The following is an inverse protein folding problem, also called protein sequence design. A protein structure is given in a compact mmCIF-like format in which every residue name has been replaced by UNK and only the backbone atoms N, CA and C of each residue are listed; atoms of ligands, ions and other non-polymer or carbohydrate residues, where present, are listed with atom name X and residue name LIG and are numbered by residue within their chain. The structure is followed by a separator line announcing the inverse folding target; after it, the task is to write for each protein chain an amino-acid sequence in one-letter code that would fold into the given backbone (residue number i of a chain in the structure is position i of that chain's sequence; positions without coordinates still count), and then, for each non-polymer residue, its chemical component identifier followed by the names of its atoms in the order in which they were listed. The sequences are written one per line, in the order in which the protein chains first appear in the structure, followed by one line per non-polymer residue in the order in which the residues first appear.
data_IF_719068363431
#
_entry.id   IF_719068363431
#
_cell.length_a   1.000
_cell.length_b   1.000
_cell.length_c   1.000
_cell.angle_alpha   90.00
_cell.angle_beta   90.00
_cell.angle_gamma   90.00
#
_symmetry.space_group_name_H-M   'P 1'
#
loop_
_entity.id
_entity.type
_entity.pdbx_description
1 polymer ?
#
# COMPACT_ATOMS: atom_id res chain seq x y z
N UNK A 1 25.19 5.38 -14.43
CA UNK A 1 25.95 5.45 -13.03
C UNK A 1 27.22 6.14 -13.08
N UNK A 2 28.45 6.20 -13.11
CA UNK A 2 29.15 7.11 -12.55
C UNK A 2 29.12 8.71 -13.38
N UNK A 3 28.17 8.99 -14.16
CA UNK A 3 27.63 10.40 -14.54
C UNK A 3 26.75 10.86 -13.12
N UNK A 4 25.57 10.05 -12.74
CA UNK A 4 24.82 10.27 -11.44
C UNK A 4 25.34 10.28 -10.27
N UNK A 5 26.90 9.62 -10.01
CA UNK A 5 27.55 9.07 -8.72
C UNK A 5 28.79 9.68 -8.98
N UNK A 6 28.90 11.13 -8.53
CA UNK A 6 30.04 11.50 -7.91
C UNK A 6 30.81 11.21 -6.86
N UNK A 7 31.81 10.03 -7.22
CA UNK A 7 32.77 9.34 -5.91
C UNK A 7 33.04 10.61 -4.63
N UNK A 8 33.64 11.61 -4.95
CA UNK A 8 34.14 12.92 -4.20
C UNK A 8 32.93 13.33 -2.92
N UNK A 9 31.66 13.68 -4.36
CA UNK A 9 30.85 13.99 -3.38
C UNK A 9 29.85 13.11 -2.20
N UNK A 10 29.97 11.58 -3.17
CA UNK A 10 29.55 10.53 -2.16
C UNK A 10 30.14 10.38 -0.74
N UNK A 11 31.41 10.89 -0.79
CA UNK A 11 32.38 10.13 0.47
C UNK A 11 32.17 11.52 1.27
N UNK A 12 32.43 12.75 0.49
CA UNK A 12 31.80 13.66 1.76
C UNK A 12 30.64 13.88 2.04
N UNK A 13 29.52 13.70 1.67
CA UNK A 13 28.26 13.70 2.02
C UNK A 13 28.02 12.01 3.27
N UNK A 14 28.53 11.10 2.57
CA UNK A 14 28.50 9.44 3.77
C UNK A 14 29.63 9.44 4.50
N UNK A 15 30.51 10.56 4.85
CA UNK A 15 31.24 10.64 5.33
C UNK A 15 31.30 9.69 6.92
N UNK A 16 32.51 9.08 7.91
CA UNK A 16 32.65 8.53 8.85
C UNK A 16 31.81 9.32 10.00
N UNK A 17 31.92 10.81 9.83
CA UNK A 17 31.01 11.90 10.94
C UNK A 17 29.30 11.50 11.40
N UNK A 18 28.89 11.26 10.23
CA UNK A 18 27.55 10.57 9.66
C UNK A 18 27.24 9.48 10.74
N UNK A 19 28.20 8.66 11.28
CA UNK A 19 27.70 7.72 12.21
C UNK A 19 26.95 8.26 13.23
N UNK A 20 27.72 9.37 13.67
CA UNK A 20 26.92 10.01 14.96
C UNK A 20 25.67 10.68 14.94
N UNK A 21 25.05 11.34 13.87
CA UNK A 21 23.86 11.39 13.29
C UNK A 21 23.07 10.61 13.08
N UNK A 22 23.52 9.33 12.29
CA UNK A 22 22.31 7.85 11.92
C UNK A 22 22.18 7.36 13.41
N UNK A 23 23.15 7.74 14.76
CA UNK A 23 23.23 6.78 15.60
C UNK A 23 21.94 6.72 16.30
N UNK A 24 21.15 7.93 15.88
CA UNK A 24 19.89 8.25 16.71
C UNK A 24 18.36 7.27 16.38
N UNK A 25 18.50 7.25 15.05
CA UNK A 25 17.95 6.53 14.30
C UNK A 25 17.31 4.84 15.21
N UNK A 26 16.37 4.93 16.09
CA UNK A 26 16.07 3.78 15.95
C UNK A 26 15.50 2.53 14.96
N UNK A 27 14.98 3.51 13.90
CA UNK A 27 13.89 2.75 13.00
C UNK A 27 14.69 2.13 12.22
N UNK A 28 15.65 1.17 11.31
CA UNK A 28 16.15 0.84 10.12
C UNK A 28 15.52 1.55 8.96
N UNK A 29 13.70 0.99 9.00
CA UNK A 29 13.45 1.33 7.67
C UNK A 29 13.01 3.15 7.19
N UNK A 30 13.66 3.47 8.01
CA UNK A 30 13.73 5.13 8.03
C UNK A 30 14.69 5.60 6.75
N UNK A 31 15.69 4.99 7.10
CA UNK A 31 17.09 5.12 6.33
C UNK A 31 17.07 4.12 5.17
N UNK A 32 16.20 2.66 5.00
CA UNK A 32 15.91 1.98 3.95
C UNK A 32 15.36 2.56 2.78
N UNK A 33 14.04 3.66 3.43
CA UNK A 33 13.10 3.92 2.65
C UNK A 33 13.79 5.68 2.02
N UNK A 34 14.99 6.02 1.86
CA UNK A 34 16.01 6.91 1.49
C UNK A 34 16.19 6.43 -0.03
N UNK A 35 15.49 6.79 -1.38
CA UNK A 35 15.66 5.79 -2.34
C UNK A 35 16.73 7.21 -3.04
N UNK A 36 16.94 8.19 -2.68
CA UNK A 36 18.46 8.85 -3.10
C UNK A 36 20.00 7.96 -2.85
N UNK A 37 19.77 7.40 -1.89
CA UNK A 37 21.02 7.21 -1.08
C UNK A 37 21.07 5.97 -1.75
N UNK A 38 22.70 5.65 -2.67
CA UNK A 38 22.91 4.85 -2.84
C UNK A 38 23.49 3.57 -2.30
N UNK A 39 23.66 1.68 -2.80
CA UNK A 39 24.24 1.36 -1.99
C UNK A 39 25.47 1.13 -2.62
N UNK A 40 25.49 -0.13 -1.43
CA UNK A 40 27.62 -0.44 -1.62
C UNK A 40 27.71 -0.93 -2.93
N UNK A 41 26.56 -1.90 -3.34
CA UNK A 41 26.63 -2.50 -4.97
C UNK A 41 26.29 -1.21 -5.86
N UNK A 42 25.70 -0.07 -5.63
CA UNK A 42 25.41 0.90 -6.63
C UNK A 42 26.91 1.50 -7.02
N UNK A 43 27.59 1.47 -5.83
CA UNK A 43 28.98 2.33 -5.63
C UNK A 43 29.93 1.00 -6.80
N UNK A 44 30.05 0.38 -6.09
CA UNK A 44 30.85 -0.98 -6.89
C UNK A 44 30.25 -0.99 -8.49
N UNK A 45 29.44 -1.28 -8.83
CA UNK A 45 28.62 -0.89 -10.20
C UNK A 45 29.56 0.16 -11.48
N UNK A 46 29.60 1.44 -10.06
CA UNK A 46 29.31 2.75 -10.80
C UNK A 46 30.84 2.95 -10.52
N UNK A 47 31.73 2.16 -9.63
CA UNK A 47 33.28 2.50 -10.02
C UNK A 47 34.41 1.38 -9.81
N UNK A 48 33.78 -0.11 -9.85
CA UNK A 48 34.85 -1.08 -10.05
C UNK A 48 34.54 -1.34 -8.71
N UNK A 49 34.83 -3.18 -8.40
CA UNK A 49 35.38 -3.56 -7.01
C UNK A 49 36.49 -2.77 -6.33
N UNK A 50 37.91 -2.88 -7.08
CA UNK A 50 38.62 -2.55 -6.61
C UNK A 50 39.17 -1.15 -5.77
N UNK A 51 38.11 0.44 -6.44
CA UNK A 51 38.69 1.24 -6.18
C UNK A 51 37.09 2.31 -5.32
N UNK A 52 36.15 2.04 -5.30
CA UNK A 52 34.70 2.80 -4.43
C UNK A 52 34.61 2.66 -3.34
N UNK A 53 33.96 1.53 -3.35
CA UNK A 53 32.47 0.87 -2.47
C UNK A 53 33.78 0.40 -1.32
N UNK A 54 35.02 -0.38 -1.79
CA UNK A 54 35.86 -0.76 -0.68
C UNK A 54 36.85 -0.53 -0.13
N UNK A 55 37.14 1.22 -0.63
CA UNK A 55 37.98 2.05 0.11
C UNK A 55 37.07 2.63 0.56
N UNK A 56 36.05 3.10 0.80
CA UNK A 56 34.69 3.44 1.57
C UNK A 56 34.45 2.70 2.81
N UNK A 57 34.32 1.36 2.55
CA UNK A 57 34.29 0.43 3.46
C UNK A 57 35.23 0.03 4.49
N UNK A 58 36.30 0.10 3.82
CA UNK A 58 37.81 0.69 4.74
C UNK A 58 37.61 1.44 5.65
N UNK A 59 37.64 2.07 5.14
CA UNK A 59 37.37 3.98 6.06
C UNK A 59 36.52 3.79 7.08
N UNK A 60 35.41 3.21 6.46
CA UNK A 60 34.54 3.09 8.24
C UNK A 60 35.36 1.55 8.78
N UNK A 61 35.81 0.59 8.73
CA UNK A 61 36.14 -0.57 9.48
C UNK A 61 37.38 0.21 10.24
N UNK A 62 38.46 1.23 9.75
CA UNK A 62 39.65 1.08 10.21
C UNK A 62 39.41 2.62 11.82
N UNK A 63 38.00 3.24 11.26
CA UNK A 63 37.84 4.16 12.26
C UNK A 63 36.81 3.04 13.58
N UNK A 64 36.03 1.82 13.24
CA UNK A 64 35.65 1.20 14.11
C UNK A 64 37.45 0.52 14.76
N UNK A 65 37.57 -0.01 14.22
CA UNK A 65 39.02 -0.66 14.50
C UNK A 65 40.05 0.39 15.39
N UNK A 66 40.52 1.87 15.62
CA UNK A 66 40.71 2.92 16.07
C UNK A 66 40.26 2.82 17.61
N UNK A 67 38.60 3.01 17.39
CA UNK A 67 37.96 3.43 17.99
C UNK A 67 38.02 2.42 19.13
N UNK A 68 38.15 1.28 19.24
CA UNK A 68 37.95 -0.19 20.16
C UNK A 68 39.19 -0.49 20.73
N UNK A 69 39.24 -0.14 22.29
CA UNK A 69 40.45 -0.15 22.59
C UNK A 69 41.00 -1.30 23.43
N UNK A 70 41.36 -2.46 22.04
CA UNK A 70 41.62 -3.84 22.29
C UNK A 70 43.27 -3.54 21.55
N UNK A 71 43.96 -4.65 22.55
CA UNK A 71 45.82 -4.59 21.97
C UNK A 71 45.79 -5.31 20.44
N UNK A 72 44.82 -5.83 20.05
CA UNK A 72 45.07 -6.88 18.85
C UNK A 72 44.36 -5.91 17.77
N UNK A 73 44.37 -4.96 16.94
CA UNK A 73 44.14 -4.21 16.06
C UNK A 73 43.98 -5.52 14.05
N UNK A 74 42.76 -4.96 13.48
CA UNK A 74 42.61 -5.29 12.20
C UNK A 74 43.90 -4.82 11.20
N UNK A 75 44.68 -5.86 10.82
CA UNK A 75 45.48 -4.88 9.88
C UNK A 75 45.19 -5.08 8.37
N UNK A 76 45.85 -4.49 7.43
CA UNK A 76 45.17 -4.69 5.84
C UNK A 76 45.12 -6.10 5.22
N UNK A 77 46.16 -6.92 5.31
CA UNK A 77 45.55 -8.64 4.81
C UNK A 77 44.32 -8.74 5.43
N UNK A 78 43.22 -8.85 6.73
CA UNK A 78 42.11 -9.23 7.09
C UNK A 78 41.13 -7.97 6.77
N UNK A 79 41.24 -6.59 6.93
CA UNK A 79 40.66 -5.32 6.92
C UNK A 79 40.25 -5.56 5.15
N UNK A 80 40.86 -5.88 4.04
CA UNK A 80 40.48 -6.20 2.79
C UNK A 80 39.99 -7.09 2.45
N UNK A 81 40.24 -8.41 2.84
CA UNK A 81 39.27 -9.64 2.61
C UNK A 81 37.66 -9.46 3.76
N UNK A 82 37.75 -8.69 4.41
CA UNK A 82 36.48 -8.33 5.19
C UNK A 82 35.23 -7.40 4.31
N UNK A 83 35.99 -6.47 4.05
CA UNK A 83 35.31 -5.65 3.00
C UNK A 83 34.83 -6.22 1.97
N UNK A 84 35.88 -7.37 0.93
CA UNK A 84 35.24 -7.67 -0.07
C UNK A 84 34.44 -9.11 0.24
N UNK A 85 34.18 -9.52 1.46
CA UNK A 85 33.36 -10.29 1.80
C UNK A 85 31.45 -9.51 2.02
N UNK A 86 31.94 -8.35 2.93
CA UNK A 86 31.16 -7.40 3.30
C UNK A 86 30.37 -6.97 1.73
N UNK A 87 30.94 -6.42 0.51
CA UNK A 87 30.50 -6.40 -0.47
C UNK A 87 29.75 -7.37 -1.21
N UNK A 88 30.34 -8.55 -0.95
CA UNK A 88 29.60 -9.94 -1.65
C UNK A 88 28.02 -10.04 -0.96
N UNK A 89 28.46 -10.34 0.10
CA UNK A 89 27.19 -10.90 1.07
C UNK A 89 25.97 -9.55 1.13
N UNK A 90 26.69 -8.45 1.67
CA UNK A 90 25.90 -7.36 2.10
C UNK A 90 25.86 -6.22 1.51
N UNK A 91 26.27 -6.18 0.04
CA UNK A 91 26.18 -4.93 -0.93
C UNK A 91 24.88 -3.94 -1.34
N UNK A 92 23.79 -4.87 -0.73
CA UNK A 92 22.22 -4.76 -0.64
C UNK A 92 21.66 -3.28 0.22
N UNK A 93 22.79 -2.92 1.24
CA UNK A 93 22.76 -2.36 2.38
C UNK A 93 22.95 -1.01 1.20
N UNK A 94 22.54 0.19 1.97
CA UNK A 94 22.65 1.41 1.70
C UNK A 94 23.73 2.18 2.19
N UNK A 95 24.38 3.50 2.30
CA UNK A 95 25.04 3.90 2.89
C UNK A 95 25.00 4.05 4.39
N UNK A 96 23.88 5.09 4.48
CA UNK A 96 23.12 5.60 5.71
C UNK A 96 22.92 3.99 6.32
N UNK A 97 22.33 3.14 6.11
CA UNK A 97 22.23 1.64 6.86
C UNK A 97 23.62 1.16 7.31
N UNK A 98 24.10 1.30 6.35
CA UNK A 98 26.12 1.04 7.07
C UNK A 98 26.44 1.73 8.23
N UNK A 99 26.50 3.12 7.97
CA UNK A 99 26.93 3.60 8.85
C UNK A 99 26.02 3.84 10.44
N UNK A 100 24.71 3.35 9.85
CA UNK A 100 23.65 2.66 11.38
C UNK A 100 24.64 1.56 11.85
N UNK A 101 25.01 0.81 11.44
CA UNK A 101 25.59 -0.44 11.85
C UNK A 101 26.45 -0.59 12.58
N UNK A 102 27.54 0.50 12.01
CA UNK A 102 29.15 0.90 12.43
C UNK A 102 28.71 1.53 13.67
N UNK A 103 27.76 2.54 13.76
CA UNK A 103 27.59 2.77 14.99
C UNK A 103 26.87 2.33 16.30
N UNK A 104 25.57 1.40 15.68
CA UNK A 104 25.66 0.55 16.60
C UNK A 104 26.86 -0.27 17.15
N UNK A 105 27.15 -1.05 16.37
CA UNK A 105 28.35 -1.82 16.75
C UNK A 105 29.27 -1.19 17.84
N UNK A 106 29.79 0.23 17.53
CA UNK A 106 30.47 1.03 18.51
C UNK A 106 29.86 0.95 19.75
N UNK A 107 28.05 1.42 19.78
CA UNK A 107 27.97 1.52 21.14
C UNK A 107 27.68 -0.48 21.72
N UNK A 108 28.22 -1.59 20.83
CA UNK A 108 27.95 -2.36 21.80
C UNK A 108 26.43 -3.42 21.64
N UNK A 109 25.69 -2.45 20.60
CA UNK A 109 24.61 -3.12 20.43
C UNK A 109 24.40 -4.47 20.53
N UNK A 110 25.28 -5.17 19.67
CA UNK A 110 25.88 -6.68 18.93
C UNK A 110 26.92 -7.34 19.89
N UNK A 111 28.12 -7.48 18.90
CA UNK A 111 29.13 -8.51 19.75
C UNK A 111 30.31 -7.52 20.16
N UNK A 112 30.81 -8.21 20.79
CA UNK A 112 31.78 -7.13 21.97
C UNK A 112 33.12 -7.57 21.34
N UNK A 113 34.28 -6.46 21.52
CA UNK A 113 35.42 -7.33 21.16
C UNK A 113 36.55 -7.72 22.53
N UNK A 114 36.78 -8.79 22.53
CA UNK A 114 37.69 -9.12 23.54
C UNK A 114 39.48 -9.26 23.40
N UNK A 115 40.29 -8.67 23.64
CA UNK A 115 41.84 -8.52 23.56
C UNK A 115 42.08 -8.59 21.81
N UNK A 116 41.04 -8.88 21.25
CA UNK A 116 41.67 -8.42 19.40
C UNK A 116 39.97 -7.91 18.83
N UNK A 117 40.75 -7.23 18.02
CA UNK A 117 38.98 -7.14 17.26
C UNK A 117 38.95 -7.57 16.04
N UNK A 118 38.15 -9.06 15.40
CA UNK A 118 37.67 -10.09 15.17
C UNK A 118 36.84 -9.94 13.60
N UNK A 119 37.03 -10.19 12.99
CA UNK A 119 36.39 -10.22 10.99
C UNK A 119 35.28 -10.26 11.17
N UNK A 120 35.38 -11.75 11.95
CA UNK A 120 34.26 -13.36 11.83
C UNK A 120 33.08 -12.00 12.83
N UNK A 121 33.41 -11.56 14.28
CA UNK A 121 31.92 -11.07 14.92
C UNK A 121 31.74 -9.77 14.09
N UNK A 122 32.51 -9.05 13.47
CA UNK A 122 31.83 -8.07 12.76
C UNK A 122 30.76 -8.76 12.09
N UNK A 123 30.79 -9.82 10.99
CA UNK A 123 30.06 -10.32 9.94
C UNK A 123 29.09 -11.18 10.99
N UNK A 124 28.93 -11.61 11.93
CA UNK A 124 27.91 -12.18 12.95
C UNK A 124 26.91 -10.89 13.36
N UNK A 125 27.54 -9.91 13.56
CA UNK A 125 26.98 -8.53 13.88
C UNK A 125 26.11 -7.82 12.56
N UNK A 126 27.24 -7.89 11.37
CA UNK A 126 26.07 -7.52 10.19
C UNK A 126 24.50 -8.54 9.71
N UNK A 127 24.86 -9.87 10.09
CA UNK A 127 23.75 -10.52 10.22
C UNK A 127 22.56 -10.29 10.78
N UNK A 128 22.94 -10.19 12.47
CA UNK A 128 22.20 -9.50 13.24
C UNK A 128 21.56 -8.55 13.13
N UNK A 129 22.22 -7.27 11.93
CA UNK A 129 21.65 -5.94 11.87
C UNK A 129 20.76 -6.25 10.37
N UNK A 130 20.61 -7.39 9.67
CA UNK A 130 20.39 -7.87 8.50
C UNK A 130 18.73 -8.92 9.16
N UNK A 131 18.89 -8.85 9.81
CA UNK A 131 17.21 -9.20 11.07
C UNK A 131 16.31 -8.06 11.48
N UNK A 132 17.36 -7.35 12.01
CA UNK A 132 16.68 -5.84 12.93
C UNK A 132 15.95 -5.16 11.50
N UNK A 133 16.96 -5.11 10.59
CA UNK A 133 16.76 -4.44 9.41
C UNK A 133 15.12 -4.92 8.70
N UNK A 134 15.37 -6.85 8.60
CA UNK A 134 13.67 -6.91 7.98
C UNK A 134 12.62 -7.31 8.91
N UNK A 135 12.99 -7.20 10.34
CA UNK A 135 11.95 -7.00 11.25
C UNK A 135 11.30 -5.27 11.19
N UNK A 136 12.14 -4.54 11.26
CA UNK A 136 11.93 -3.23 11.00
C UNK A 136 11.07 -2.82 9.37
N UNK A 137 11.81 -2.95 8.43
CA UNK A 137 10.99 -3.00 6.95
C UNK A 137 9.38 -3.75 7.13
N UNK A 138 9.57 -5.23 7.67
CA UNK A 138 8.30 -5.93 7.85
C UNK A 138 7.27 -5.20 8.44
N UNK A 139 7.28 -4.35 9.81
CA UNK A 139 6.85 -3.69 10.55
C UNK A 139 5.89 -2.85 10.16
N UNK A 140 6.92 -1.81 9.37
CA UNK A 140 6.40 -0.39 8.75
C UNK A 140 5.61 -0.96 7.54
N UNK A 141 6.13 -1.95 7.10
CA UNK A 141 5.03 -2.52 5.73
C UNK A 141 3.45 -2.89 5.95
N UNK A 142 3.70 -3.59 7.14
CA UNK A 142 2.57 -4.09 7.47
C UNK A 142 1.56 -2.68 7.98
N UNK A 143 2.14 -2.17 8.93
CA UNK A 143 1.40 -1.05 9.29
C UNK A 143 0.72 0.30 8.60
N UNK A 144 1.41 0.44 7.17
CA UNK A 144 1.07 1.05 6.18
C UNK A 144 -0.28 0.67 5.59
N UNK A 145 -0.02 -1.19 5.73
CA UNK A 145 -1.30 -1.70 4.76
C UNK A 145 -2.24 -1.54 5.85
N UNK A 146 -2.16 -1.53 7.36
CA UNK A 146 -3.21 -1.77 7.85
C UNK A 146 -3.68 -0.19 8.13
N UNK A 147 -2.77 0.87 7.75
CA UNK A 147 -3.51 2.24 7.84
C UNK A 147 -4.13 2.46 6.41
N UNK A 148 -3.89 2.01 5.60
CA UNK A 148 -5.12 1.52 3.91
C UNK A 148 -5.92 1.53 4.20
N UNK A 149 -5.81 -0.17 4.80
CA UNK A 149 -7.23 -0.71 4.84
C UNK A 149 -8.21 0.02 5.80
N UNK A 150 -7.84 0.58 6.74
CA UNK A 150 -8.18 1.47 7.54
C UNK A 150 -8.99 2.32 6.93
N UNK A 151 -8.33 3.15 6.43
CA UNK A 151 -8.73 4.48 5.43
C UNK A 151 -9.72 4.12 4.35
N UNK A 152 -9.90 2.67 3.61
CA UNK A 152 -10.91 2.32 2.53
C UNK A 152 -12.02 1.88 3.32
N UNK A 153 -11.54 1.06 4.27
CA UNK A 153 -13.17 0.64 5.12
C UNK A 153 -13.45 1.98 5.53
N UNK A 154 -13.07 2.85 6.04
CA UNK A 154 -13.43 4.02 6.72
C UNK A 154 -14.27 5.02 5.68
N UNK A 155 -13.55 5.36 4.35
CA UNK A 155 -14.33 6.04 3.17
C UNK A 155 -15.43 4.90 2.78
N UNK A 156 -14.96 3.89 2.46
CA UNK A 156 -16.14 2.64 2.05
C UNK A 156 -17.46 2.87 3.02
N UNK A 157 -17.19 2.92 4.38
CA UNK A 157 -18.55 3.14 5.20
C UNK A 157 -19.02 4.45 5.16
N UNK A 158 -18.02 5.61 5.40
CA UNK A 158 -18.80 6.88 4.53
C UNK A 158 -19.41 7.12 3.59
N UNK A 159 -19.03 6.42 2.64
CA UNK A 159 -19.64 6.23 1.31
C UNK A 159 -21.33 5.46 1.48
N UNK A 160 -21.51 4.74 2.33
CA UNK A 160 -22.48 3.75 2.42
C UNK A 160 -23.75 4.63 3.37
N UNK A 161 -22.51 5.27 4.44
CA UNK A 161 -23.45 6.13 5.08
C UNK A 161 -24.45 7.49 4.11
N UNK A 162 -23.47 7.86 3.65
CA UNK A 162 -24.10 9.55 2.61
C UNK A 162 -25.37 8.78 1.73
N UNK A 163 -24.82 7.30 1.01
CA UNK A 163 -25.62 6.82 0.07
C UNK A 163 -27.07 6.40 1.05
N UNK A 164 -26.77 5.90 2.20
CA UNK A 164 -28.54 5.98 3.04
C UNK A 164 -29.42 7.14 3.11
N UNK A 165 -28.28 7.80 3.82
CA UNK A 165 -28.83 9.52 4.12
C UNK A 165 -29.52 10.11 2.95
N UNK A 166 -28.81 9.98 1.73
CA UNK A 166 -29.21 10.42 0.47
C UNK A 166 -30.73 9.33 0.03
N UNK A 167 -30.96 8.24 0.32
CA UNK A 167 -32.19 7.19 -0.06
C UNK A 167 -33.42 7.73 1.28
N UNK A 168 -32.39 7.97 2.50
CA UNK A 168 -34.06 8.12 3.61
C UNK A 168 -34.34 9.54 3.34
N UNK A 169 -34.19 10.79 2.88
CA UNK A 169 -34.15 11.71 2.68
C UNK A 169 -35.08 11.68 1.14
N UNK A 170 -34.30 10.89 -0.21
CA UNK A 170 -35.25 11.52 -1.22
C UNK A 170 -36.38 10.30 -1.64
N UNK A 171 -36.41 9.32 -0.83
CA UNK A 171 -37.50 8.34 -1.17
C UNK A 171 -38.14 8.29 -0.33
N UNK A 172 -39.76 8.80 -0.58
CA UNK A 172 -40.95 8.52 0.29
C UNK A 172 -41.32 6.90 1.17
N UNK A 173 -41.55 7.03 2.66
CA UNK A 173 -41.70 5.46 2.93
C UNK A 173 -40.91 4.76 2.82
N UNK A 174 -39.12 5.39 2.94
CA UNK A 174 -37.69 4.36 2.55
C UNK A 174 -37.97 3.29 3.86
N UNK A 175 -37.39 2.21 3.86
CA UNK A 175 -37.52 1.17 4.54
C UNK A 175 -38.90 0.63 5.06
N UNK A 176 -39.81 0.93 4.65
CA UNK A 176 -40.89 -0.07 4.88
C UNK A 176 -41.79 -0.58 3.30
N UNK A 177 -42.40 -1.38 3.12
CA UNK A 177 -42.81 -2.19 2.35
C UNK A 177 -43.77 -1.24 0.91
N UNK A 178 -44.29 0.29 1.68
CA UNK A 178 -44.37 0.92 0.30
C UNK A 178 -43.76 1.75 -0.32
N UNK A 179 -42.43 1.41 0.20
CA UNK A 179 -41.52 2.45 -0.20
C UNK A 179 -41.51 2.10 -2.07
N UNK A 180 -41.36 3.38 -3.00
CA UNK A 180 -41.22 2.81 -4.70
C UNK A 180 -40.25 2.41 -5.22
N UNK A 181 -38.69 2.30 -4.54
CA UNK A 181 -37.81 1.66 -4.97
C UNK A 181 -37.46 1.06 -3.41
N UNK A 182 -36.50 0.03 -3.54
CA UNK A 182 -35.63 -0.09 -1.98
C UNK A 182 -34.46 0.44 -2.51
N UNK A 183 -33.61 0.22 -1.09
CA UNK A 183 -31.92 0.79 -0.92
C UNK A 183 -31.02 -0.01 -2.43
N UNK A 184 -31.32 -1.69 -2.63
CA UNK A 184 -30.07 -1.42 -3.65
C UNK A 184 -30.99 -1.32 -5.33
N UNK A 185 -32.16 -1.03 -5.34
CA UNK A 185 -32.51 -0.48 -6.38
C UNK A 185 -32.26 1.22 -6.88
N UNK A 186 -32.23 2.06 -5.64
CA UNK A 186 -32.23 3.04 -5.22
C UNK A 186 -30.54 3.54 -5.80
N UNK A 187 -29.42 2.82 -4.93
CA UNK A 187 -28.04 2.36 -4.98
C UNK A 187 -27.33 2.02 -6.19
N UNK A 188 -27.72 0.48 -6.58
CA UNK A 188 -27.01 -0.16 -7.69
C UNK A 188 -27.32 -0.17 -9.28
N UNK A 189 -29.15 0.69 -9.14
CA UNK A 189 -29.52 1.28 -10.33
C UNK A 189 -29.41 2.58 -10.59
N UNK A 190 -28.74 3.33 -9.67
CA UNK A 190 -27.99 4.70 -9.84
C UNK A 190 -28.86 6.25 -9.75
N UNK A 191 -30.01 5.69 -9.14
CA UNK A 191 -31.25 6.38 -9.13
C UNK A 191 -30.75 7.48 -8.37
N UNK A 192 -29.59 7.81 -7.31
CA UNK A 192 -29.10 8.51 -6.46
C UNK A 192 -28.55 9.74 -7.50
N UNK A 193 -28.10 9.63 -9.01
CA UNK A 193 -27.33 10.02 -9.89
C UNK A 193 -28.29 11.97 -10.31
N UNK A 194 -29.50 11.34 -10.32
CA UNK A 194 -30.64 12.10 -10.96
C UNK A 194 -31.06 13.38 -10.11
N UNK A 195 -31.74 13.90 -10.75
CA UNK A 195 -32.47 15.44 -9.91
C UNK A 195 -33.65 14.90 -9.10
N UNK A 196 -34.08 15.45 -8.08
CA UNK A 196 -35.12 15.36 -7.55
C UNK A 196 -36.33 15.59 -8.64
N UNK A 197 -36.25 15.80 -9.46
CA UNK A 197 -37.82 16.13 -10.53
C UNK A 197 -37.18 14.64 -11.67
N UNK A 198 -35.98 14.39 -12.17
CA UNK A 198 -36.22 13.33 -12.70
C UNK A 198 -35.86 12.54 -12.19
N UNK A 199 -35.98 12.12 -10.69
CA UNK A 199 -36.01 11.05 -9.59
C UNK A 199 -37.46 10.77 -9.72
N UNK A 200 -37.91 11.94 -9.17
CA UNK A 200 -39.90 11.13 -9.36
C UNK A 200 -40.46 10.85 -10.37
N UNK A 201 -39.77 10.82 -11.77
CA UNK A 201 -40.20 10.53 -13.33
C UNK A 201 -39.40 8.94 -13.14
N UNK A 202 -38.40 8.82 -12.54
CA UNK A 202 -38.04 7.35 -12.37
C UNK A 202 -38.79 6.70 -11.71
N UNK A 203 -38.82 6.92 -10.81
CA UNK A 203 -39.82 6.17 -9.49
C UNK A 203 -41.31 6.46 -10.34
N UNK A 204 -41.90 6.46 -10.82
CA UNK A 204 -42.96 6.08 -11.93
C UNK A 204 -42.20 5.08 -12.84
N UNK A 205 -41.66 5.19 -13.27
CA UNK A 205 -40.97 4.29 -14.33
C UNK A 205 -40.81 2.91 -14.02
N UNK A 206 -39.91 2.98 -12.73
CA UNK A 206 -39.85 1.88 -12.18
C UNK A 206 -41.19 0.81 -11.48
N UNK A 207 -41.92 1.55 -11.46
CA UNK A 207 -43.27 0.89 -10.85
C UNK A 207 -44.00 0.59 -12.31
N UNK A 208 -43.72 1.01 -13.86
CA UNK A 208 -44.08 0.56 -14.45
C UNK A 208 -43.44 -0.87 -14.86
N UNK A 209 -41.84 -0.36 -14.66
CA UNK A 209 -40.95 -1.60 -15.04
C UNK A 209 -41.38 -2.98 -14.37
N UNK A 210 -41.86 -2.97 -12.90
CA UNK A 210 -41.88 -3.94 -12.03
C UNK A 210 -43.42 -4.59 -12.94
N UNK A 211 -44.01 -3.94 -13.36
CA UNK A 211 -45.73 -4.50 -13.75
C UNK A 211 -45.23 -5.56 -14.90
N UNK A 212 -44.53 -5.12 -16.26
CA UNK A 212 -44.24 -5.29 -17.03
C UNK A 212 -43.26 -6.80 -16.75
N UNK A 213 -42.29 -6.93 -15.57
CA UNK A 213 -41.70 -7.79 -15.28
C UNK A 213 -42.82 -9.24 -14.92
N UNK A 214 -43.63 -8.51 -14.07
CA UNK A 214 -44.74 -9.38 -13.47
C UNK A 214 -45.46 -10.14 -14.67
N UNK A 215 -45.16 -9.94 -15.84
CA UNK A 215 -46.34 -10.25 -16.53
C UNK A 215 -45.42 -11.45 -17.76
N UNK A 216 -43.83 -11.36 -17.70
CA UNK A 216 -43.13 -12.55 -18.14
C UNK A 216 -43.17 -13.51 -17.57
N UNK A 217 -43.72 -14.62 -17.86
CA UNK A 217 -43.20 -16.17 -17.47
C UNK A 217 -42.52 -16.65 -16.84
N UNK A 218 -42.04 -17.17 -15.64
CA UNK A 218 -40.32 -17.56 -15.11
C UNK A 218 -40.14 -18.68 -16.40
N UNK A 219 -39.17 -18.14 -16.88
CA UNK A 219 -38.34 -19.43 -17.54
C UNK A 219 -37.24 -19.21 -16.17
N UNK A 220 -36.93 -20.35 -15.87
CA UNK A 220 -35.80 -20.62 -14.57
C UNK A 220 -34.93 -21.03 -15.51
N UNK A 221 -33.78 -21.23 -15.33
CA UNK A 221 -32.44 -21.41 -15.82
C UNK A 221 -32.18 -22.52 -14.44
N UNK A 222 -31.72 -23.33 -14.93
CA UNK A 222 -31.20 -24.51 -13.85
C UNK A 222 -29.50 -24.58 -13.38
N UNK A 223 -29.41 -24.49 -12.27
CA UNK A 223 -28.23 -24.77 -11.79
C UNK A 223 -26.96 -23.62 -11.69
N UNK A 224 -26.52 -23.64 -10.41
CA UNK A 224 -25.10 -23.25 -10.18
C UNK A 224 -25.52 -21.50 -9.84
N UNK A 225 -26.24 -20.82 -10.36
CA UNK A 225 -26.03 -19.31 -10.26
C UNK A 225 -27.06 -19.06 -8.74
N UNK A 226 -27.92 -19.90 -8.71
CA UNK A 226 -28.68 -19.59 -7.31
C UNK A 226 -28.09 -19.73 -6.29
N UNK A 227 -27.10 -20.83 -6.04
CA UNK A 227 -26.54 -20.67 -5.03
C UNK A 227 -25.38 -19.78 -4.45
N UNK A 228 -24.95 -18.96 -5.05
CA UNK A 228 -24.05 -17.60 -5.27
C UNK A 228 -24.76 -16.35 -4.75
N UNK A 229 -25.79 -16.33 -5.44
CA UNK A 229 -27.26 -15.13 -4.83
C UNK A 229 -27.55 -15.45 -3.37
N UNK A 230 -28.02 -16.77 -3.10
CA UNK A 230 -28.38 -16.65 -1.73
C UNK A 230 -27.02 -16.69 -0.71
N UNK A 231 -26.11 -17.08 -0.82
CA UNK A 231 -24.68 -16.68 0.03
C UNK A 231 -24.36 -15.46 0.32
N UNK A 232 -24.44 -14.89 -1.32
CA UNK A 232 -24.41 -13.11 -0.93
C UNK A 232 -25.57 -12.74 0.03
N UNK A 233 -26.38 -12.58 -0.30
CA UNK A 233 -27.99 -12.22 0.39
C UNK A 233 -27.89 -12.25 2.04
N UNK A 234 -27.68 -13.87 2.39
CA UNK A 234 -27.15 -14.30 3.82
C UNK A 234 -26.32 -13.69 4.26
N UNK A 235 -24.92 -13.06 3.88
CA UNK A 235 -23.76 -12.79 4.25
C UNK A 235 -24.14 -10.92 4.13
N UNK A 236 -24.84 -10.33 3.49
CA UNK A 236 -25.70 -9.57 3.72
C UNK A 236 -26.61 -8.78 4.53
N UNK A 237 -26.73 -9.90 5.38
CA UNK A 237 -28.16 -9.79 6.53
C UNK A 237 -29.51 -9.36 5.99
N UNK A 238 -29.83 -10.07 4.89
CA UNK A 238 -31.82 -9.94 3.98
C UNK A 238 -32.08 -11.14 4.96
N UNK A 239 -33.17 -10.83 5.50
CA UNK A 239 -34.20 -11.99 6.17
C UNK A 239 -35.01 -12.26 5.11
N UNK A 240 -35.35 -13.66 4.62
CA UNK A 240 -36.01 -14.38 3.75
C UNK A 240 -37.67 -14.09 4.05
N UNK A 241 -38.09 -12.86 3.23
CA UNK A 241 -39.62 -12.40 3.57
C UNK A 241 -40.11 -13.33 2.21
N UNK A 242 -41.01 -13.76 2.37
CA UNK A 242 -41.97 -14.88 0.96
C UNK A 242 -42.37 -13.94 -0.39
N UNK A 243 -42.37 -14.38 -1.37
CA UNK A 243 -42.90 -14.32 -2.26
C UNK A 243 -43.19 -13.14 -3.36
N UNK A 244 -41.99 -12.70 -4.16
CA UNK A 244 -42.70 -12.77 -5.71
C UNK A 244 -41.18 -13.53 -6.28
N UNK A 245 -41.16 -13.95 -7.59
CA UNK A 245 -40.32 -14.37 -8.63
C UNK A 245 -39.75 -13.57 -9.21
N UNK A 246 -39.43 -12.58 -8.98
CA UNK A 246 -38.69 -11.43 -9.90
C UNK A 246 -37.60 -11.81 -9.42
N UNK A 247 -36.30 -11.40 -10.91
CA UNK A 247 -35.32 -11.50 -10.50
C UNK A 247 -34.72 -10.25 -10.26
N UNK A 248 -34.03 -9.99 -8.84
CA UNK A 248 -33.72 -8.55 -8.19
C UNK A 248 -32.89 -7.89 -9.03
N UNK A 249 -31.37 -8.92 -9.52
CA UNK A 249 -30.94 -8.10 -10.38
C UNK A 249 -31.24 -7.55 -11.86
N UNK A 250 -32.38 -8.56 -12.24
CA UNK A 250 -33.02 -7.94 -13.63
C UNK A 250 -33.42 -6.25 -13.78
N UNK A 251 -34.59 -6.31 -12.96
CA UNK A 251 -34.85 -5.18 -12.87
C UNK A 251 -33.85 -4.13 -12.30
N UNK A 252 -33.02 -4.03 -11.25
CA UNK A 252 -31.72 -3.05 -11.51
C UNK A 252 -31.07 -2.95 -12.65
N UNK A 253 -31.15 -4.01 -13.47
CA UNK A 253 -30.21 -3.58 -14.54
C UNK A 253 -31.03 -2.68 -15.52
N UNK A 254 -32.31 -2.95 -15.42
CA UNK A 254 -33.09 -2.38 -16.19
C UNK A 254 -33.50 -0.76 -15.73
N UNK A 255 -33.06 -0.23 -14.71
CA UNK A 255 -33.08 0.99 -13.98
C UNK A 255 -31.74 0.92 -14.00
N UNK A 256 -30.80 0.89 -14.05
CA UNK A 256 -29.50 1.62 -14.43
C UNK A 256 -29.51 2.11 -15.94
N UNK A 257 -29.73 1.18 -16.67
CA UNK A 257 -29.86 1.33 -18.34
C UNK A 257 -30.79 2.78 -18.36
N UNK A 258 -31.93 2.84 -17.95
CA UNK A 258 -32.78 3.76 -18.23
C UNK A 258 -31.73 5.06 -17.24
N UNK A 259 -31.77 4.90 -16.36
CA UNK A 259 -30.44 6.22 -15.75
C UNK A 259 -29.42 6.80 -16.35
N UNK A 260 -29.00 5.57 -16.98
CA UNK A 260 -27.65 6.04 -17.75
C UNK A 260 -28.04 6.86 -19.22
N UNK A 261 -29.07 6.26 -19.74
CA UNK A 261 -29.88 7.30 -21.18
C UNK A 261 -30.12 8.35 -20.33
N UNK A 262 -31.47 8.80 -19.38
CA UNK A 262 -31.29 10.10 -18.85
C UNK A 262 -29.91 10.58 -18.27
N UNK A 263 -29.26 10.21 -18.19
CA UNK A 263 -27.73 11.33 -17.62
C UNK A 263 -27.49 12.18 -19.34
N UNK A 264 -26.99 10.54 -20.04
CA UNK A 264 -26.92 10.79 -21.63
C UNK A 264 -27.41 12.06 -22.11
N UNK A 265 -28.85 11.90 -21.94
CA UNK A 265 -29.74 12.82 -22.34
C UNK A 265 -29.60 14.25 -22.39
N UNK A 266 -29.45 14.48 -20.98
CA UNK A 266 -29.14 15.62 -19.94
C UNK A 266 -27.96 16.44 -20.50
N UNK A 267 -26.83 15.51 -20.85
CA UNK A 267 -25.12 16.01 -21.38
C UNK A 267 -25.56 16.25 -22.68
N UNK A 268 -26.49 15.73 -23.57
CA UNK A 268 -26.14 16.26 -24.58
C UNK A 268 -27.17 17.61 -24.69
N UNK A 269 -28.46 17.71 -24.27
CA UNK A 269 -28.82 18.87 -24.19
C UNK A 269 -28.00 20.13 -23.37
N UNK A 270 -27.17 19.85 -22.35
CA UNK A 270 -26.71 20.93 -22.09
C UNK A 270 -25.06 20.97 -22.67
N UNK A 271 -25.04 20.44 -23.91
CA UNK A 271 -23.87 20.56 -24.72
C UNK A 271 -24.39 21.84 -25.81
N UNK A 272 -25.74 21.04 -26.32
CA UNK A 272 -26.25 21.96 -27.19
C UNK A 272 -26.85 23.34 -26.70
N UNK A 273 -26.76 23.60 -25.41
CA UNK A 273 -27.22 25.23 -24.67
C UNK A 273 -26.17 25.99 -24.17
N UNK A 274 -24.93 25.23 -24.09
CA UNK A 274 -23.70 25.80 -23.80
C UNK A 274 -22.74 26.35 -24.90
N UNK A 275 -23.16 25.92 -26.23
CA UNK A 275 -22.60 26.47 -27.94
C UNK A 275 -23.56 27.65 -28.40
N UNK A 276 -24.36 28.75 -27.81
CA UNK A 276 -25.06 29.68 -27.67
C UNK A 276 -23.71 30.89 -27.25
#
# INVERSE_FOLDING_TARGET
MRKSYNIIQITEAYNPDLQVHVAAVNDVYLLYNQKDTPTLRMLEQAYGQEYASRVWIKTQLVILNDFVGVKNKLEDFQINPLCDQILVEYGGLNLLEFCLFMARLRSGKYEQFYGSVDPMLILKSLEEFMADRRDDINRNVAEQERIERQKKDAEAEAYRKAMMDSYHKRIPNSDTDKAPVDYPEYHWGGLYQLTDDELEVALVKVAEMRKDAGKKKSNKPSGVVGNIASTISTALGFKSSKSSSINPFGIINDIRAYVEEVIKSRSEIAVATGKS
#
